data_IF_465113326402
#
_entry.id   IF_465113326402
#
_cell.length_a   1.000
_cell.length_b   1.000
_cell.length_c   1.000
_cell.angle_alpha   90.00
_cell.angle_beta   90.00
_cell.angle_gamma   90.00
#
_symmetry.space_group_name_H-M   'P 1'
#
loop_
_entity.id
_entity.type
_entity.pdbx_description
1 polymer ?
#
# COMPACT_ATOMS: atom_id res chain seq x y z
N UNK A 1 -8.45 -3.91 -15.73
CA UNK A 1 -9.35 -3.43 -16.70
C UNK A 1 -10.29 -5.08 -16.14
N UNK A 2 -11.68 -4.74 -16.24
CA UNK A 2 -12.54 -5.95 -15.39
C UNK A 2 -12.60 -6.18 -17.11
N UNK A 3 -12.35 -8.25 -17.48
CA UNK A 3 -13.02 -8.13 -18.70
C UNK A 3 -14.36 -8.23 -19.46
N UNK A 4 -14.50 -7.53 -18.62
CA UNK A 4 -16.18 -7.22 -18.80
C UNK A 4 -16.36 -6.22 -20.04
N UNK A 5 -15.86 -4.71 -19.72
CA UNK A 5 -15.55 -3.92 -20.48
C UNK A 5 -15.44 -3.64 -22.14
N UNK A 6 -14.61 -4.72 -22.53
CA UNK A 6 -14.02 -5.48 -23.84
C UNK A 6 -14.70 -5.93 -24.13
N UNK A 7 -15.62 -7.43 -23.48
CA UNK A 7 -16.39 -7.86 -24.06
C UNK A 7 -18.03 -7.07 -24.25
N UNK A 8 -18.09 -5.79 -23.62
CA UNK A 8 -19.34 -4.84 -24.51
C UNK A 8 -18.87 -4.19 -25.61
N UNK A 9 -17.94 -3.68 -25.89
CA UNK A 9 -17.78 -2.99 -26.79
C UNK A 9 -17.36 -4.18 -27.99
N UNK A 10 -16.91 -5.37 -28.11
CA UNK A 10 -17.30 -6.37 -29.12
C UNK A 10 -18.83 -7.15 -28.89
N UNK A 11 -19.51 -6.87 -28.03
CA UNK A 11 -21.18 -7.29 -28.66
C UNK A 11 -21.92 -6.26 -29.20
N UNK A 12 -21.42 -4.88 -29.09
CA UNK A 12 -21.87 -3.56 -29.97
C UNK A 12 -21.41 -3.83 -31.21
N UNK A 13 -20.14 -4.28 -31.66
CA UNK A 13 -19.64 -4.15 -32.84
C UNK A 13 -20.15 -5.71 -33.65
N UNK A 14 -20.96 -6.78 -33.23
CA UNK A 14 -21.27 -8.01 -33.59
C UNK A 14 -22.88 -7.88 -33.72
N UNK A 15 -23.32 -7.27 -32.94
CA UNK A 15 -24.64 -7.46 -32.78
C UNK A 15 -25.49 -6.52 -33.83
N UNK A 16 -24.97 -5.47 -34.77
CA UNK A 16 -25.27 -4.68 -35.28
C UNK A 16 -24.48 -5.16 -37.06
N UNK A 17 -24.00 -6.40 -37.18
CA UNK A 17 -24.24 -7.14 -37.98
C UNK A 17 -24.98 -7.83 -39.29
N UNK A 18 -25.15 -6.97 -39.86
CA UNK A 18 -25.85 -7.10 -41.45
C UNK A 18 -27.65 -7.61 -40.91
N UNK A 19 -28.05 -6.73 -40.44
CA UNK A 19 -29.74 -6.73 -40.95
C UNK A 19 -29.52 -5.97 -41.97
N UNK A 20 -29.60 -6.72 -43.21
CA UNK A 20 -29.91 -5.63 -44.82
C UNK A 20 -31.84 -4.98 -44.46
N UNK A 21 -31.25 -3.42 -43.96
CA UNK A 21 -32.52 -3.06 -44.01
C UNK A 21 -32.77 -2.75 -45.53
N UNK A 22 -33.40 -3.31 -46.44
CA UNK A 22 -33.82 -3.14 -47.81
C UNK A 22 -35.67 -2.76 -47.51
N UNK A 23 -35.38 -1.72 -48.17
CA UNK A 23 -37.26 -1.43 -48.34
C UNK A 23 -37.35 -2.32 -49.49
N UNK A 24 -38.48 -3.14 -49.78
CA UNK A 24 -39.19 -3.62 -50.27
C UNK A 24 -40.75 -2.75 -50.78
N UNK A 25 -40.06 -2.23 -52.18
CA UNK A 25 -41.58 -1.91 -53.10
C UNK A 25 -41.12 -0.21 -52.96
N UNK A 26 -41.03 0.90 -54.11
CA UNK A 26 -41.52 0.63 -55.30
C UNK A 26 -40.98 1.23 -56.10
N UNK A 27 -40.79 1.68 -57.46
CA UNK A 27 -39.94 2.00 -58.29
C UNK A 27 -41.11 3.21 -59.19
N UNK A 28 -39.86 4.32 -58.83
CA UNK A 28 -40.72 5.59 -59.51
C UNK A 28 -41.12 6.79 -58.47
N UNK A 29 -39.68 8.24 -59.14
CA UNK A 29 -40.32 8.96 -58.77
C UNK A 29 -39.78 10.28 -57.24
N UNK A 30 -38.97 10.91 -57.93
CA UNK A 30 -38.14 11.64 -56.59
C UNK A 30 -39.35 12.32 -55.80
N UNK A 31 -39.73 12.11 -54.41
CA UNK A 31 -40.54 12.36 -53.83
C UNK A 31 -39.63 13.11 -52.68
N UNK A 32 -39.78 14.83 -52.77
CA UNK A 32 -39.17 15.38 -52.17
C UNK A 32 -39.57 15.62 -50.55
N UNK A 33 -40.20 14.87 -50.30
CA UNK A 33 -41.20 14.65 -48.91
C UNK A 33 -40.75 13.28 -48.10
N UNK A 34 -40.50 13.84 -46.58
CA UNK A 34 -40.82 12.26 -45.88
C UNK A 34 -41.67 11.53 -45.66
N UNK A 35 -40.99 10.21 -46.12
CA UNK A 35 -42.07 8.68 -45.91
C UNK A 35 -41.47 8.24 -45.28
N UNK A 36 -42.74 7.43 -44.74
CA UNK A 36 -42.46 6.53 -43.58
C UNK A 36 -42.93 5.35 -44.04
N UNK A 37 -41.39 4.31 -43.32
CA UNK A 37 -41.66 3.05 -44.54
C UNK A 37 -41.31 1.65 -43.52
N UNK A 38 -42.42 0.86 -43.16
CA UNK A 38 -41.76 -0.58 -42.68
C UNK A 38 -40.91 -1.30 -43.03
N UNK A 39 -40.00 -1.78 -42.66
CA UNK A 39 -38.94 -2.42 -42.88
C UNK A 39 -37.86 -3.05 -41.38
N UNK A 40 -37.55 -4.60 -41.84
CA UNK A 40 -36.83 -5.06 -41.15
C UNK A 40 -37.29 -4.91 -39.44
N UNK A 41 -38.66 -5.17 -38.72
CA UNK A 41 -39.37 -5.20 -37.63
C UNK A 41 -38.99 -3.75 -37.22
N UNK A 42 -39.17 -2.59 -37.52
CA UNK A 42 -39.12 -1.95 -37.51
C UNK A 42 -39.94 -0.72 -38.79
N UNK A 43 -39.72 0.90 -38.50
CA UNK A 43 -40.58 1.99 -39.05
C UNK A 43 -39.49 3.18 -39.32
N UNK A 44 -38.94 3.01 -40.28
CA UNK A 44 -38.51 4.83 -41.01
C UNK A 44 -39.42 5.55 -41.05
N UNK A 45 -38.77 6.80 -41.03
CA UNK A 45 -39.23 8.18 -41.27
C UNK A 45 -38.79 9.22 -41.53
N UNK A 46 -38.26 9.49 -43.01
CA UNK A 46 -37.28 10.32 -43.11
C UNK A 46 -37.68 10.48 -44.77
N UNK A 47 -35.71 11.32 -45.07
CA UNK A 47 -35.86 11.03 -46.77
C UNK A 47 -35.27 9.79 -47.40
N UNK A 48 -35.65 9.72 -48.79
CA UNK A 48 -35.17 8.58 -49.37
C UNK A 48 -34.47 8.94 -50.49
N UNK A 49 -33.64 8.33 -51.04
CA UNK A 49 -32.55 8.54 -52.44
C UNK A 49 -33.01 7.18 -52.94
N UNK A 50 -33.19 6.96 -54.58
CA UNK A 50 -33.59 5.43 -55.54
C UNK A 50 -33.91 3.89 -54.10
N UNK A 51 -34.79 4.36 -52.69
CA UNK A 51 -35.30 3.74 -52.24
C UNK A 51 -34.61 3.05 -51.06
N UNK A 52 -33.57 3.28 -50.97
CA UNK A 52 -32.68 3.57 -49.75
C UNK A 52 -32.73 4.77 -48.91
N UNK A 53 -32.60 4.60 -48.01
CA UNK A 53 -32.66 5.78 -46.48
C UNK A 53 -31.45 6.60 -46.41
N UNK A 54 -31.66 8.30 -46.41
CA UNK A 54 -30.97 9.01 -47.06
C UNK A 54 -31.36 10.59 -46.18
N UNK A 55 -30.49 11.51 -46.02
CA UNK A 55 -30.82 12.82 -45.48
C UNK A 55 -30.89 12.34 -43.81
N UNK A 56 -32.06 12.80 -43.38
CA UNK A 56 -32.36 13.06 -41.98
C UNK A 56 -33.44 11.94 -42.17
N UNK A 57 -33.44 11.64 -40.69
CA UNK A 57 -34.65 10.55 -40.51
C UNK A 57 -34.28 9.32 -39.09
N UNK A 58 -36.04 9.21 -38.76
CA UNK A 58 -36.05 8.29 -37.62
C UNK A 58 -36.06 7.41 -37.81
N UNK A 59 -35.45 6.33 -37.64
CA UNK A 59 -35.87 4.46 -37.63
C UNK A 59 -36.29 4.18 -36.18
N UNK A 60 -37.45 3.32 -36.24
CA UNK A 60 -37.88 3.32 -34.69
C UNK A 60 -38.18 1.72 -34.34
N UNK A 61 -37.69 0.49 -34.05
CA UNK A 61 -37.81 -0.80 -33.88
C UNK A 61 -38.22 -1.19 -32.23
N UNK A 62 -38.34 -2.18 -32.22
CA UNK A 62 -38.34 -3.00 -30.75
C UNK A 62 -36.95 -2.67 -29.75
N UNK A 63 -35.62 -2.35 -30.81
CA UNK A 63 -34.47 -3.03 -30.75
C UNK A 63 -33.63 -1.99 -30.64
N UNK A 64 -33.61 -1.23 -31.08
CA UNK A 64 -33.40 0.35 -30.96
C UNK A 64 -34.49 1.55 -31.51
N UNK A 65 -34.10 3.04 -31.56
CA UNK A 65 -34.72 3.96 -31.85
C UNK A 65 -33.21 5.03 -32.34
N UNK A 66 -33.26 5.13 -33.71
CA UNK A 66 -32.07 6.20 -34.18
C UNK A 66 -32.71 7.53 -34.67
N UNK A 67 -32.27 8.85 -34.20
CA UNK A 67 -32.45 9.73 -35.28
C UNK A 67 -31.24 10.51 -35.73
N UNK A 68 -31.27 11.01 -37.02
CA UNK A 68 -29.72 11.25 -37.47
C UNK A 68 -29.83 11.13 -39.14
N UNK A 69 -28.40 11.30 -39.20
CA UNK A 69 -28.60 11.30 -40.81
C UNK A 69 -28.23 9.54 -41.31
N UNK A 70 -28.76 9.68 -42.58
CA UNK A 70 -28.83 8.38 -43.51
C UNK A 70 -28.09 8.40 -44.77
N UNK A 71 -27.29 7.70 -45.04
CA UNK A 71 -26.75 7.45 -46.31
C UNK A 71 -26.94 5.93 -47.43
N UNK A 72 -27.58 5.43 -47.66
CA UNK A 72 -28.33 4.08 -48.26
C UNK A 72 -28.14 3.53 -47.33
N UNK A 73 -28.92 3.00 -46.44
CA UNK A 73 -29.29 2.74 -45.73
C UNK A 73 -28.85 2.20 -44.22
N UNK A 74 -27.62 3.44 -43.96
CA UNK A 74 -26.99 3.22 -43.43
C UNK A 74 -26.85 4.48 -42.65
N UNK A 75 -26.50 4.67 -40.86
CA UNK A 75 -26.44 5.43 -40.14
C UNK A 75 -25.03 6.35 -40.60
N UNK A 76 -25.40 7.16 -40.72
CA UNK A 76 -24.28 8.45 -41.30
C UNK A 76 -24.01 9.85 -40.88
N UNK A 77 -23.21 10.59 -40.52
CA UNK A 77 -23.02 11.76 -39.99
C UNK A 77 -23.57 11.83 -38.73
N UNK A 78 -24.46 13.06 -37.88
CA UNK A 78 -24.34 13.18 -36.15
C UNK A 78 -26.10 12.36 -36.13
N UNK A 79 -26.11 12.08 -34.80
CA UNK A 79 -27.31 11.19 -34.75
C UNK A 79 -27.39 10.75 -33.34
N UNK A 80 -28.66 10.16 -33.06
CA UNK A 80 -29.22 10.09 -31.69
C UNK A 80 -29.33 8.91 -31.81
N UNK A 81 -29.11 7.45 -30.95
CA UNK A 81 -29.37 6.18 -31.00
C UNK A 81 -29.60 5.80 -29.33
N UNK A 82 -30.68 5.03 -29.45
CA UNK A 82 -31.16 4.78 -28.08
C UNK A 82 -31.18 3.14 -27.99
N UNK A 83 -30.80 2.27 -27.36
CA UNK A 83 -30.79 1.06 -27.72
C UNK A 83 -32.30 0.63 -26.17
N UNK A 84 -32.76 -0.96 -26.91
CA UNK A 84 -34.32 -1.25 -25.72
C UNK A 84 -33.35 -1.30 -24.32
N UNK A 85 -32.16 -1.14 -24.43
CA UNK A 85 -31.61 -1.43 -22.54
C UNK A 85 -31.31 -0.23 -21.77
N UNK A 86 -31.76 0.93 -22.80
CA UNK A 86 -31.68 2.29 -22.17
C UNK A 86 -30.14 2.51 -22.81
N UNK A 87 -29.23 1.85 -23.06
CA UNK A 87 -27.66 2.31 -23.50
C UNK A 87 -28.26 3.62 -25.10
N UNK A 88 -27.38 4.76 -24.96
CA UNK A 88 -27.17 5.30 -25.80
C UNK A 88 -26.09 5.78 -26.74
N UNK A 89 -26.15 6.33 -27.58
CA UNK A 89 -25.36 7.35 -28.46
C UNK A 89 -25.19 8.14 -28.61
N UNK A 90 -25.05 9.61 -28.60
CA UNK A 90 -24.75 10.48 -29.27
C UNK A 90 -23.60 11.02 -29.94
N UNK A 91 -23.97 11.02 -31.04
CA UNK A 91 -22.75 11.69 -31.99
C UNK A 91 -22.26 11.68 -33.02
N UNK A 92 -21.12 11.14 -33.57
CA UNK A 92 -20.77 11.38 -35.08
C UNK A 92 -20.86 9.26 -35.92
N UNK A 93 -21.14 9.51 -37.23
CA UNK A 93 -21.29 7.59 -37.59
C UNK A 93 -20.98 7.82 -38.97
N UNK A 94 -20.16 6.95 -39.15
CA UNK A 94 -19.75 5.91 -40.36
C UNK A 94 -20.37 5.09 -40.61
N UNK A 95 -21.29 4.69 -41.77
CA UNK A 95 -21.31 3.26 -42.05
C UNK A 95 -22.18 2.55 -40.89
N UNK A 96 -22.72 3.09 -39.94
CA UNK A 96 -23.13 2.23 -39.21
C UNK A 96 -22.53 1.68 -37.68
N UNK A 97 -21.11 2.74 -38.06
CA UNK A 97 -20.16 2.63 -36.87
C UNK A 97 -20.10 3.94 -36.23
N UNK A 98 -19.84 4.13 -34.90
CA UNK A 98 -19.49 5.19 -34.00
C UNK A 98 -18.14 5.84 -34.74
N UNK A 99 -17.98 6.93 -35.09
CA UNK A 99 -17.01 7.72 -35.63
C UNK A 99 -16.62 8.87 -35.17
N UNK A 100 -15.46 10.14 -35.49
CA UNK A 100 -15.34 11.06 -34.83
C UNK A 100 -15.85 11.67 -33.27
N UNK A 101 -16.12 12.69 -32.93
CA UNK A 101 -17.03 12.90 -31.57
C UNK A 101 -18.18 12.24 -31.24
N UNK A 102 -17.82 11.47 -29.79
CA UNK A 102 -19.51 11.30 -29.47
C UNK A 102 -19.62 10.88 -28.23
N UNK A 103 -20.37 10.49 -27.69
CA UNK A 103 -20.90 9.83 -26.27
C UNK A 103 -21.61 8.73 -26.03
N UNK A 104 -21.48 8.12 -25.58
CA UNK A 104 -21.59 6.81 -24.94
C UNK A 104 -22.39 6.53 -23.45
N UNK A 105 -23.38 5.85 -23.96
CA UNK A 105 -23.62 5.95 -21.79
C UNK A 105 -24.49 4.86 -22.14
N UNK A 106 -24.30 3.69 -21.90
CA UNK A 106 -24.24 2.21 -21.26
C UNK A 106 -25.72 2.38 -20.09
N UNK A 107 -26.24 1.56 -20.07
CA UNK A 107 -27.26 0.94 -19.51
C UNK A 107 -26.86 1.10 -17.85
N UNK A 108 -26.11 0.56 -17.67
CA UNK A 108 -25.22 0.51 -15.98
C UNK A 108 -24.45 1.74 -15.45
N UNK A 109 -24.28 2.65 -16.34
CA UNK A 109 -24.09 4.06 -16.04
C UNK A 109 -22.36 4.06 -16.38
N UNK A 110 -21.72 3.35 -16.93
CA UNK A 110 -20.16 3.99 -17.44
C UNK A 110 -20.74 4.45 -18.62
N UNK A 111 -19.88 6.00 -19.13
CA UNK A 111 -19.67 6.64 -20.28
C UNK A 111 -18.39 6.61 -20.53
N UNK A 112 -18.50 6.99 -22.10
CA UNK A 112 -17.69 7.17 -22.82
C UNK A 112 -18.33 8.75 -23.35
N UNK A 113 -16.96 9.70 -23.66
CA UNK A 113 -17.42 10.88 -24.12
C UNK A 113 -15.58 11.54 -24.77
N UNK A 114 -15.77 11.13 -26.61
CA UNK A 114 -14.68 11.43 -26.77
C UNK A 114 -14.19 10.75 -28.58
N UNK A 115 -13.21 10.75 -28.75
CA UNK A 115 -13.07 10.24 -30.61
C UNK A 115 -13.11 9.21 -30.49
N UNK A 116 -13.48 8.69 -31.83
CA UNK A 116 -14.11 7.62 -32.27
C UNK A 116 -13.46 7.29 -33.84
N UNK A 117 -12.86 5.72 -33.81
CA UNK A 117 -12.70 5.48 -35.30
C UNK A 117 -13.20 4.07 -35.40
N UNK A 118 -14.47 3.50 -35.82
CA UNK A 118 -15.27 2.44 -36.12
C UNK A 118 -15.51 1.72 -35.02
N UNK A 119 -16.22 2.27 -34.28
CA UNK A 119 -16.75 1.94 -32.51
C UNK A 119 -15.44 1.69 -31.98
N UNK A 120 -14.29 2.17 -32.30
CA UNK A 120 -12.99 1.56 -31.24
C UNK A 120 -12.97 3.38 -30.77
N UNK A 121 -12.48 3.34 -29.23
CA UNK A 121 -12.34 4.56 -28.44
C UNK A 121 -10.78 5.25 -28.99
N UNK A 122 -11.00 6.23 -29.78
CA UNK A 122 -9.31 6.56 -29.63
C UNK A 122 -8.85 8.34 -29.65
N UNK A 123 -7.98 9.09 -30.17
CA UNK A 123 -7.94 10.38 -29.96
C UNK A 123 -7.88 10.85 -28.27
N UNK A 124 -8.76 11.99 -27.98
CA UNK A 124 -9.10 12.78 -26.73
C UNK A 124 -10.61 11.88 -26.20
N UNK A 125 -10.41 11.63 -24.86
CA UNK A 125 -11.81 11.08 -24.31
C UNK A 125 -12.01 10.79 -22.57
N UNK A 126 -13.04 11.27 -22.30
CA UNK A 126 -13.31 10.64 -20.72
C UNK A 126 -14.25 9.54 -20.60
N UNK A 127 -13.82 8.45 -19.74
CA UNK A 127 -14.43 7.51 -19.43
C UNK A 127 -14.70 7.76 -18.06
N UNK A 128 -15.99 7.22 -17.55
CA UNK A 128 -16.65 7.03 -16.28
C UNK A 128 -17.12 6.20 -15.91
N UNK A 129 -16.75 5.39 -15.25
CA UNK A 129 -17.12 3.89 -14.43
C UNK A 129 -18.31 3.92 -13.69
N UNK A 130 -19.07 2.84 -13.89
CA UNK A 130 -20.47 2.98 -13.34
C UNK A 130 -20.48 3.53 -11.80
N UNK A 131 -21.57 3.93 -11.42
CA UNK A 131 -21.71 4.98 -9.82
C UNK A 131 -20.79 5.64 -9.34
N UNK A 132 -19.94 6.05 -10.59
CA UNK A 132 -18.41 6.92 -10.28
C UNK A 132 -17.41 6.61 -9.57
N UNK A 133 -17.31 5.33 -9.44
CA UNK A 133 -16.69 4.61 -9.41
C UNK A 133 -15.58 4.65 -9.41
N UNK A 134 -14.97 5.40 -10.77
CA UNK A 134 -13.68 5.98 -11.16
C UNK A 134 -13.81 6.90 -12.32
N UNK A 135 -12.88 7.57 -13.09
CA UNK A 135 -12.84 8.20 -14.68
C UNK A 135 -11.79 8.11 -15.08
N UNK A 136 -11.06 8.31 -16.03
CA UNK A 136 -10.29 8.67 -16.83
C UNK A 136 -10.35 9.45 -17.58
N UNK A 137 -9.74 11.13 -17.66
CA UNK A 137 -9.72 11.98 -19.29
C UNK A 137 -8.52 11.92 -19.51
N UNK A 138 -7.95 11.45 -20.79
CA UNK A 138 -6.57 11.63 -21.60
C UNK A 138 -6.53 11.30 -23.07
N UNK A 139 -5.30 10.38 -23.22
CA UNK A 139 -5.45 10.00 -24.48
C UNK A 139 -5.80 8.24 -24.90
N UNK A 140 -6.38 8.20 -26.07
CA UNK A 140 -6.45 6.37 -26.44
C UNK A 140 -6.11 6.30 -27.72
N UNK A 141 -5.56 4.51 -27.06
CA UNK A 141 -4.92 4.47 -28.97
C UNK A 141 -5.86 2.91 -29.04
N UNK A 142 -6.73 2.58 -29.90
CA UNK A 142 -7.18 1.14 -30.06
C UNK A 142 -7.74 0.80 -29.20
N UNK A 143 -8.78 1.52 -28.34
CA UNK A 143 -9.59 1.29 -27.49
C UNK A 143 -8.66 1.22 -25.76
N UNK A 144 -7.54 1.22 -25.81
CA UNK A 144 -6.95 1.68 -24.82
C UNK A 144 -6.53 3.01 -24.20
N UNK A 145 -6.47 2.94 -22.98
CA UNK A 145 -6.06 4.36 -22.12
C UNK A 145 -4.63 4.55 -22.41
N UNK A 146 -4.13 5.38 -23.51
CA UNK A 146 -2.60 5.61 -23.88
C UNK A 146 -2.15 7.27 -23.46
N UNK A 147 -0.72 7.54 -23.74
CA UNK A 147 -0.05 8.85 -24.00
C UNK A 147 -0.39 9.58 -22.40
N UNK A 148 -0.91 11.10 -22.25
CA UNK A 148 -0.78 11.65 -21.39
C UNK A 148 -2.60 11.64 -20.78
N UNK A 149 -2.37 11.57 -19.61
CA UNK A 149 -4.11 11.57 -18.70
C UNK A 149 -3.85 11.53 -16.91
N UNK A 150 -5.29 11.65 -16.95
CA UNK A 150 -5.29 12.11 -15.49
C UNK A 150 -6.51 10.80 -15.41
N UNK A 151 -6.53 9.94 -14.47
CA UNK A 151 -7.64 9.06 -13.43
C UNK A 151 -8.08 9.08 -11.82
N UNK A 152 -9.27 8.87 -11.51
CA UNK A 152 -9.38 8.26 -10.39
C UNK A 152 -9.38 7.40 -9.93
N UNK A 153 -8.84 6.47 -9.25
CA UNK A 153 -8.92 4.79 -9.22
C UNK A 153 -10.18 4.25 -8.24
N UNK A 154 -9.88 3.06 -8.34
CA UNK A 154 -11.08 2.59 -7.17
C UNK A 154 -10.63 2.55 -6.26
N UNK A 155 -9.66 2.65 -5.33
CA UNK A 155 -9.25 2.92 -3.95
C UNK A 155 -9.51 4.28 -3.76
N UNK A 156 -9.86 5.02 -4.65
CA UNK A 156 -9.94 6.70 -4.06
C UNK A 156 -8.62 7.71 -4.63
N UNK A 157 -7.15 7.01 -5.16
CA UNK A 157 -6.12 7.32 -5.19
C UNK A 157 -6.31 8.43 -6.77
N UNK A 158 -5.71 9.71 -6.86
CA UNK A 158 -5.55 10.06 -8.18
C UNK A 158 -4.30 9.88 -8.84
N UNK A 159 -4.40 9.59 -9.95
CA UNK A 159 -3.24 9.32 -11.14
C UNK A 159 -3.05 10.83 -11.96
N UNK A 160 -1.68 11.47 -12.86
CA UNK A 160 -1.72 12.29 -13.36
C UNK A 160 -0.38 11.62 -14.41
N UNK A 161 -0.09 11.33 -15.40
CA UNK A 161 0.46 10.98 -15.88
C UNK A 161 0.71 10.26 -17.19
N UNK A 162 1.80 9.29 -18.16
CA UNK A 162 1.71 8.59 -18.88
C UNK A 162 1.10 7.18 -18.56
N UNK A 163 0.22 6.87 -19.92
CA UNK A 163 -0.19 5.57 -19.92
C UNK A 163 0.01 4.47 -21.07
N UNK A 164 0.22 3.58 -21.05
CA UNK A 164 0.61 2.79 -21.87
C UNK A 164 -0.29 1.22 -22.19
N UNK A 165 -1.26 1.19 -23.19
CA UNK A 165 -2.19 -0.24 -23.29
C UNK A 165 -2.79 -0.17 -22.04
N UNK A 166 -3.60 0.72 -21.75
CA UNK A 166 -4.50 1.01 -20.23
C UNK A 166 -3.62 0.84 -18.87
N UNK A 167 -2.83 0.61 -18.68
CA UNK A 167 -1.82 0.92 -17.58
C UNK A 167 -0.53 2.03 -17.06
N UNK A 168 -0.69 2.28 -16.21
CA UNK A 168 0.49 3.65 -15.91
C UNK A 168 1.78 3.10 -16.31
N UNK A 169 2.41 3.86 -17.36
CA UNK A 169 3.76 4.25 -17.24
C UNK A 169 4.29 5.21 -17.46
N UNK A 170 5.66 5.44 -18.34
CA UNK A 170 6.92 6.84 -18.00
C UNK A 170 6.52 7.70 -16.67
N UNK A 171 6.74 8.73 -16.65
CA UNK A 171 6.56 9.63 -15.74
C UNK A 171 4.62 9.91 -15.46
N UNK A 172 4.89 10.26 -14.24
CA UNK A 172 3.47 10.09 -13.50
C UNK A 172 3.87 10.23 -11.97
N UNK A 173 2.19 11.16 -10.89
CA UNK A 173 2.19 11.75 -9.91
C UNK A 173 0.67 10.57 -9.66
N UNK A 174 1.18 9.96 -8.76
CA UNK A 174 0.14 9.21 -7.87
C UNK A 174 -0.33 9.54 -6.48
N UNK A 175 -1.25 10.37 -6.20
CA UNK A 175 -1.70 10.91 -4.56
C UNK A 175 -3.16 9.67 -4.54
N UNK A 176 -2.47 9.29 -3.18
CA UNK A 176 -3.39 8.26 -2.49
C UNK A 176 -4.38 9.41 -1.37
N UNK A 177 -5.50 8.56 -1.55
CA UNK A 177 -6.79 9.30 -0.62
C UNK A 177 -6.01 9.79 0.87
N UNK A 178 -5.27 8.92 1.15
CA UNK A 178 -4.23 9.87 2.81
C UNK A 178 -3.45 10.86 3.02
N UNK A 179 -3.18 11.32 1.19
CA UNK A 179 -2.37 12.53 1.09
C UNK A 179 -0.97 12.24 0.79
N UNK A 180 -0.69 11.03 0.86
CA UNK A 180 0.44 9.84 0.12
C UNK A 180 0.80 10.33 -1.61
N UNK A 181 2.16 10.78 -1.51
CA UNK A 181 2.27 11.24 -2.74
C UNK A 181 3.54 10.33 -3.30
N UNK A 182 3.48 9.92 -4.54
CA UNK A 182 4.17 9.41 -5.65
C UNK A 182 4.83 10.38 -6.96
N UNK A 183 5.89 10.92 -7.13
CA UNK A 183 5.91 11.55 -8.68
C UNK A 183 7.41 10.75 -8.57
N UNK A 184 7.64 10.50 -9.93
CA UNK A 184 8.50 9.39 -10.59
C UNK A 184 8.03 8.91 -11.74
N UNK A 185 9.05 8.13 -12.11
CA UNK A 185 8.70 6.95 -13.40
C UNK A 185 7.75 5.57 -12.58
N UNK A 186 7.01 5.05 -14.11
CA UNK A 186 6.49 3.99 -13.67
C UNK A 186 6.57 2.52 -14.47
N UNK A 187 6.31 1.64 -14.89
CA UNK A 187 6.98 0.23 -15.36
C UNK A 187 5.68 -0.83 -15.18
N UNK A 188 4.95 -1.13 -16.02
CA UNK A 188 3.61 -1.53 -16.25
C UNK A 188 2.64 -1.34 -15.20
N UNK A 189 2.33 -0.26 -14.52
CA UNK A 189 1.73 0.27 -13.16
C UNK A 189 2.32 0.08 -12.07
N UNK A 190 3.66 -0.51 -11.73
CA UNK A 190 4.39 -0.17 -10.54
C UNK A 190 5.44 0.63 -10.77
N UNK A 191 5.64 1.35 -9.39
CA UNK A 191 6.58 2.36 -9.03
C UNK A 191 8.32 1.69 -9.95
N UNK A 192 8.91 2.46 -10.67
CA UNK A 192 10.11 2.21 -11.03
C UNK A 192 11.02 3.17 -11.72
N UNK A 193 12.47 3.26 -11.73
CA UNK A 193 13.39 4.22 -11.77
C UNK A 193 13.55 4.66 -10.94
N UNK A 194 13.24 6.33 -11.52
CA UNK A 194 13.63 7.69 -10.29
C UNK A 194 12.25 7.78 -9.72
N UNK A 195 12.48 8.18 -8.79
CA UNK A 195 10.91 9.00 -8.16
C UNK A 195 11.32 9.53 -6.72
N UNK A 196 10.10 9.96 -6.37
CA UNK A 196 10.17 10.79 -4.59
C UNK A 196 8.65 10.22 -4.10
N UNK A 197 8.66 9.40 -3.35
CA UNK A 197 7.76 9.54 -1.85
C UNK A 197 7.46 10.25 -1.49
N UNK A 198 6.44 11.12 -0.62
CA UNK A 198 6.00 11.81 0.48
C UNK A 198 5.18 11.05 1.13
N UNK A 199 5.37 11.05 2.37
CA UNK A 199 4.56 10.22 3.36
C UNK A 199 4.29 11.07 4.18
N UNK A 200 3.02 11.10 5.23
CA UNK A 200 3.10 11.73 6.64
C UNK A 200 4.55 11.64 7.61
N UNK A 201 5.24 12.24 7.56
CA UNK A 201 6.72 11.86 8.53
C UNK A 201 7.82 11.96 7.89
N UNK A 202 7.52 11.10 6.35
CA UNK A 202 9.11 10.99 5.73
C UNK A 202 8.52 11.16 3.89
N UNK A 203 9.71 11.50 3.83
CA UNK A 203 9.95 11.50 2.04
C UNK A 203 11.30 11.22 1.75
N UNK A 204 10.77 9.60 0.79
CA UNK A 204 12.28 8.96 -0.17
C UNK A 204 12.17 10.08 -1.21
N UNK A 205 13.53 10.33 -1.61
CA UNK A 205 13.89 10.50 -3.02
C UNK A 205 14.92 9.18 -3.59
N UNK A 206 14.78 8.99 -4.84
CA UNK A 206 15.83 7.89 -5.34
C UNK A 206 14.95 7.05 -6.07
N UNK A 207 16.02 6.24 -6.50
CA UNK A 207 15.54 4.96 -7.21
C UNK A 207 14.47 3.80 -6.68
N UNK A 208 14.01 3.32 -7.63
CA UNK A 208 12.70 2.37 -7.47
C UNK A 208 13.04 1.08 -8.31
N UNK A 209 12.50 0.28 -7.94
CA UNK A 209 12.28 -1.15 -8.39
C UNK A 209 11.19 -2.28 -8.15
N UNK A 210 10.49 -2.75 -8.98
CA UNK A 210 9.48 -3.75 -8.85
C UNK A 210 8.79 -3.12 -7.58
N UNK A 211 8.37 -1.72 -7.80
CA UNK A 211 7.03 -0.74 -6.58
C UNK A 211 8.19 -0.56 -4.99
N UNK A 212 9.29 -0.76 -5.18
CA UNK A 212 10.27 -0.86 -4.26
C UNK A 212 11.37 0.06 -3.86
N UNK A 213 11.55 0.53 -2.96
CA UNK A 213 13.38 1.78 -2.88
C UNK A 213 14.26 0.52 -3.01
N UNK A 214 14.96 1.07 -3.98
CA UNK A 214 16.29 -0.06 -4.74
C UNK A 214 17.47 1.28 -5.23
N UNK A 215 18.58 0.68 -5.53
CA UNK A 215 19.56 1.65 -5.77
C UNK A 215 20.02 2.38 -5.14
N UNK A 216 20.64 3.39 -5.32
CA UNK A 216 20.54 5.14 -5.07
C UNK A 216 19.38 5.96 -4.39
N UNK A 217 19.62 5.73 -3.48
CA UNK A 217 18.55 6.90 -2.51
C UNK A 217 18.37 7.63 -1.20
N UNK A 218 17.65 8.60 -1.07
CA UNK A 218 17.49 9.63 0.54
C UNK A 218 16.59 9.33 1.08
N UNK A 219 16.40 8.78 2.56
CA UNK A 219 15.01 9.11 2.94
C UNK A 219 15.32 9.98 4.19
N UNK A 220 14.05 11.15 4.42
CA UNK A 220 13.95 12.11 5.46
C UNK A 220 12.77 11.52 6.52
N UNK A 221 13.60 12.08 7.52
CA UNK A 221 11.99 11.63 8.40
C UNK A 221 11.82 13.45 8.79
N UNK A 222 10.60 13.51 8.97
CA UNK A 222 10.41 14.88 9.88
C UNK A 222 11.09 15.56 11.45
N UNK A 223 11.81 14.16 11.89
CA UNK A 223 12.26 14.78 13.24
C UNK A 223 13.37 15.60 12.55
N UNK A 224 14.01 15.07 11.26
CA UNK A 224 15.61 15.73 10.99
C UNK A 224 16.18 14.40 10.89
N UNK A 225 16.36 13.40 11.13
CA UNK A 225 16.66 11.94 10.67
C UNK A 225 17.01 11.93 9.25
N UNK A 226 18.37 11.19 8.94
CA UNK A 226 18.43 11.40 7.38
C UNK A 226 18.65 9.52 6.75
N UNK A 227 18.66 8.60 6.15
CA UNK A 227 19.55 7.59 5.44
C UNK A 227 19.82 8.14 4.20
N UNK A 228 21.14 8.39 3.54
CA UNK A 228 21.64 8.71 2.40
C UNK A 228 22.53 7.18 2.06
N UNK A 229 22.00 6.51 1.30
CA UNK A 229 23.22 5.26 0.56
C UNK A 229 22.09 4.35 -0.34
N UNK A 230 22.73 3.21 -0.82
CA UNK A 230 21.90 1.97 -1.29
C UNK A 230 20.81 1.55 -0.57
N UNK A 231 19.62 1.15 -1.35
CA UNK A 231 19.00 0.29 -0.96
C UNK A 231 18.66 -1.35 -1.63
N UNK A 232 18.26 -2.12 -1.42
CA UNK A 232 17.33 -2.91 -1.61
C UNK A 232 16.14 -3.76 -1.22
N UNK A 233 15.13 -3.47 -2.25
CA UNK A 233 13.84 -4.47 -2.28
C UNK A 233 13.42 -3.81 -0.72
N UNK A 234 12.82 -2.08 -0.71
CA UNK A 234 12.59 -1.08 0.35
C UNK A 234 13.30 -1.07 1.64
N UNK A 235 14.54 -1.61 1.46
CA UNK A 235 15.55 -1.76 2.83
C UNK A 235 17.17 -0.87 2.39
N UNK A 236 17.66 -0.41 3.81
CA UNK A 236 19.38 0.02 3.11
C UNK A 236 19.85 -1.13 3.24
N UNK A 237 20.72 -0.76 2.24
CA UNK A 237 21.42 -1.59 2.01
C UNK A 237 22.78 -1.28 1.28
N UNK A 238 24.45 -2.28 0.93
CA UNK A 238 25.26 -1.31 0.77
C UNK A 238 26.02 -0.48 1.49
N UNK A 239 26.42 0.29 0.62
CA UNK A 239 27.37 1.77 1.05
C UNK A 239 26.35 2.74 1.56
N UNK A 240 26.10 3.30 3.09
CA UNK A 240 25.65 4.51 3.43
C UNK A 240 25.68 5.20 4.76
N UNK A 241 25.28 6.81 4.79
CA UNK A 241 25.43 7.26 5.82
C UNK A 241 23.55 7.72 6.65
N UNK A 242 23.62 7.01 7.58
CA UNK A 242 22.68 7.73 8.45
C UNK A 242 23.01 9.07 9.46
N UNK A 243 21.71 9.75 9.34
CA UNK A 243 22.27 11.36 10.30
C UNK A 243 21.02 11.33 11.04
N UNK A 244 21.85 11.45 12.18
CA UNK A 244 20.81 12.10 13.75
C UNK A 244 20.41 13.25 13.26
N UNK A 245 19.42 13.79 13.98
CA UNK A 245 18.51 15.11 14.41
C UNK A 245 19.70 16.18 14.36
N UNK A 246 20.46 15.92 15.73
CA UNK A 246 21.44 16.49 16.06
C UNK A 246 22.87 16.58 15.29
N UNK A 247 22.71 15.90 14.39
CA UNK A 247 24.00 16.17 13.15
C UNK A 247 25.21 14.95 13.25
N UNK A 248 25.25 14.42 14.38
CA UNK A 248 25.38 13.33 14.59
C UNK A 248 25.91 12.27 13.03
N UNK A 249 26.21 11.16 13.23
CA UNK A 249 26.21 10.61 11.85
C UNK A 249 27.04 9.01 12.12
N UNK A 250 25.97 7.92 11.44
CA UNK A 250 26.78 6.58 11.31
C UNK A 250 27.20 6.23 9.33
N UNK A 251 28.37 6.33 9.25
CA UNK A 251 28.60 5.92 7.49
C UNK A 251 28.88 4.45 8.03
N UNK A 252 29.00 3.15 6.80
CA UNK A 252 29.07 2.05 6.75
C UNK A 252 28.47 1.21 5.77
N UNK A 253 28.14 -0.17 5.96
CA UNK A 253 28.20 -1.38 5.15
C UNK A 253 26.83 -1.75 5.43
N UNK A 254 25.54 -1.53 5.01
CA UNK A 254 24.12 -2.06 5.37
C UNK A 254 23.94 -3.24 5.01
N UNK A 255 22.94 -4.01 5.61
CA UNK A 255 22.75 -5.29 4.77
C UNK A 255 21.09 -6.04 5.49
N UNK A 256 20.39 -5.66 4.44
CA UNK A 256 18.81 -6.20 4.87
C UNK A 256 18.26 -5.01 5.95
N UNK A 257 18.80 -3.78 6.44
CA UNK A 257 18.05 -2.77 6.54
C UNK A 257 19.28 -2.41 8.00
N UNK A 258 19.72 -3.25 8.20
CA UNK A 258 21.12 -3.38 9.38
C UNK A 258 22.58 -2.74 9.09
N UNK A 259 22.68 -2.00 9.62
CA UNK A 259 24.40 -1.47 10.17
C UNK A 259 25.22 -2.31 10.50
N UNK A 260 26.07 -2.77 9.57
CA UNK A 260 27.38 -3.94 9.62
C UNK A 260 28.61 -2.91 10.70
N UNK A 261 29.01 -3.90 11.70
CA UNK A 261 29.94 -3.07 12.51
C UNK A 261 31.13 -3.05 11.72
N UNK A 262 31.60 -3.59 11.32
CA UNK A 262 33.14 -4.18 10.53
C UNK A 262 33.32 -2.61 9.37
N UNK A 263 33.90 -1.52 10.08
CA UNK A 263 34.14 -1.08 9.20
C UNK A 263 33.20 0.46 9.12
N UNK A 264 32.22 0.53 10.22
CA UNK A 264 31.55 1.54 10.19
C UNK A 264 32.39 2.66 10.97
N UNK A 265 32.21 3.77 10.81
CA UNK A 265 32.37 5.48 10.84
C UNK A 265 31.27 5.94 12.06
N UNK A 266 31.55 6.33 13.36
CA UNK A 266 30.80 7.39 13.73
C UNK A 266 31.50 9.04 13.76
N UNK A 267 30.54 9.78 13.57
CA UNK A 267 30.87 10.86 13.29
C UNK A 267 30.10 12.13 14.27
N UNK A 268 30.39 11.82 15.16
CA UNK A 268 29.78 13.21 16.25
C UNK A 268 29.16 14.77 15.58
N UNK A 269 28.22 15.18 16.32
CA UNK A 269 27.44 16.73 15.87
C UNK A 269 28.70 17.61 15.93
N UNK A 270 30.11 17.34 16.89
CA UNK A 270 31.06 18.12 16.66
C UNK A 270 32.03 18.06 15.58
N UNK A 271 31.95 16.76 14.82
CA UNK A 271 32.81 16.73 13.75
C UNK A 271 33.89 15.58 13.78
N UNK A 272 34.24 15.04 15.60
CA UNK A 272 34.85 14.03 16.04
C UNK A 272 34.72 12.48 15.40
N UNK A 273 35.82 11.86 14.97
CA UNK A 273 35.27 10.64 13.83
C UNK A 273 35.90 9.57 14.65
N UNK A 274 35.35 8.81 15.16
CA UNK A 274 35.64 7.71 15.44
C UNK A 274 35.40 6.28 14.79
N UNK A 275 37.00 5.70 14.62
CA UNK A 275 36.67 4.54 13.73
C UNK A 275 36.85 3.51 15.07
N UNK A 276 35.18 2.30 14.78
CA UNK A 276 34.68 1.80 16.09
C UNK A 276 36.41 0.78 16.21
N UNK A 277 36.98 1.01 17.41
CA UNK A 277 37.83 0.37 17.72
C UNK A 277 37.69 -0.42 18.81
N UNK A 278 37.10 -1.24 19.28
CA UNK A 278 36.43 -2.46 19.99
C UNK A 278 36.38 -2.04 21.48
N UNK A 279 38.21 -1.59 22.13
CA UNK A 279 38.74 -2.02 23.18
C UNK A 279 38.91 -0.45 24.01
N UNK A 280 39.02 0.28 23.48
CA UNK A 280 39.24 1.98 24.16
C UNK A 280 37.59 2.51 24.06
N UNK A 281 36.66 2.31 23.58
CA UNK A 281 35.17 3.07 23.88
C UNK A 281 34.88 2.28 25.13
N UNK A 282 34.99 1.07 25.68
CA UNK A 282 34.89 0.18 26.74
C UNK A 282 35.22 1.21 28.28
N UNK A 283 36.44 1.61 28.04
CA UNK A 283 37.22 1.80 29.64
C UNK A 283 37.03 3.54 29.84
N UNK A 284 36.35 4.13 29.11
CA UNK A 284 35.57 5.99 30.08
C UNK A 284 34.53 6.49 30.14
N UNK A 285 33.48 5.54 29.33
CA UNK A 285 31.91 6.43 29.09
C UNK A 285 31.14 5.02 29.07
N UNK A 286 29.98 5.35 29.70
CA UNK A 286 28.98 4.20 29.59
C UNK A 286 28.36 3.12 28.55
N UNK A 287 28.82 1.83 28.87
CA UNK A 287 28.66 0.70 28.06
C UNK A 287 28.00 0.74 26.72
N UNK A 288 28.59 -0.30 25.19
CA UNK A 288 29.06 0.43 24.18
C UNK A 288 27.27 0.35 23.78
N UNK A 289 27.06 1.14 23.11
CA UNK A 289 25.39 0.77 21.78
C UNK A 289 25.14 0.30 20.95
N UNK A 290 24.96 -1.06 21.21
CA UNK A 290 24.68 -1.78 20.11
C UNK A 290 23.07 -1.28 19.88
N UNK A 291 22.73 -0.49 18.70
CA UNK A 291 21.39 0.06 18.28
C UNK A 291 20.43 0.06 19.92
N UNK A 292 20.38 0.50 21.07
CA UNK A 292 19.95 0.75 22.07
C UNK A 292 18.72 1.68 21.62
N UNK A 293 17.76 1.31 20.84
CA UNK A 293 16.55 1.26 21.27
C UNK A 293 16.73 0.75 22.12
N UNK A 294 16.24 0.98 23.68
CA UNK A 294 15.81 0.79 24.75
C UNK A 294 14.81 -0.66 24.75
N UNK A 295 14.03 -0.39 24.21
CA UNK A 295 12.95 -1.14 23.36
C UNK A 295 13.10 -2.36 23.05
N UNK A 296 14.17 -2.29 21.76
CA UNK A 296 14.51 -3.58 20.80
C UNK A 296 15.78 -4.53 22.21
N UNK A 297 16.38 -3.70 23.08
CA UNK A 297 17.06 -4.21 23.84
C UNK A 297 15.75 -5.39 24.81
N UNK A 298 15.14 -4.43 25.65
CA UNK A 298 14.53 -4.95 26.36
C UNK A 298 13.82 -6.08 25.99
N UNK A 299 13.00 -5.85 24.57
CA UNK A 299 12.47 -6.89 24.17
C UNK A 299 13.36 -7.87 23.67
N UNK A 300 14.48 -7.82 23.19
CA UNK A 300 15.66 -9.32 22.87
C UNK A 300 15.74 -10.04 23.89
N UNK A 301 16.19 -9.35 25.09
CA UNK A 301 16.59 -10.25 26.60
C UNK A 301 15.58 -10.68 27.09
N UNK A 302 14.03 -10.00 27.02
CA UNK A 302 12.86 -11.07 27.30
C UNK A 302 12.63 -12.26 26.67
N UNK A 303 12.93 -11.92 24.83
CA UNK A 303 12.53 -13.16 24.15
C UNK A 303 13.87 -14.17 23.94
N UNK A 304 15.12 -13.76 24.18
CA UNK A 304 16.24 -14.73 24.34
C UNK A 304 15.89 -16.00 25.16
N UNK A 305 15.72 -16.07 26.11
CA UNK A 305 15.38 -17.31 27.18
C UNK A 305 13.65 -18.14 26.74
N UNK A 306 13.20 -17.65 26.07
CA UNK A 306 11.73 -17.76 26.24
C UNK A 306 11.88 -18.48 24.51
N UNK A 307 12.44 -18.24 23.46
CA UNK A 307 12.59 -18.52 22.20
C UNK A 307 11.92 -19.61 21.93
N UNK A 308 12.22 -20.96 22.66
CA UNK A 308 12.08 -22.11 22.00
C UNK A 308 9.96 -22.22 22.86
N UNK A 309 10.20 -21.79 23.74
CA UNK A 309 8.73 -21.78 24.38
C UNK A 309 7.93 -21.17 23.31
N UNK A 310 7.81 -20.15 22.81
CA UNK A 310 7.54 -18.77 21.95
C UNK A 310 7.56 -19.40 20.64
N UNK A 311 8.59 -20.16 19.86
CA UNK A 311 8.62 -20.95 18.45
C UNK A 311 7.25 -21.97 18.94
N UNK A 312 7.21 -22.73 20.38
CA UNK A 312 6.16 -24.34 20.66
C UNK A 312 5.27 -23.43 20.39
N UNK A 313 4.83 -22.46 21.23
CA UNK A 313 3.11 -21.32 21.47
C UNK A 313 2.90 -21.72 20.51
N UNK A 314 3.54 -20.44 19.47
CA UNK A 314 3.35 -20.21 17.96
C UNK A 314 2.87 -21.26 17.66
N UNK A 315 3.35 -22.46 17.45
CA UNK A 315 3.23 -23.34 16.92
C UNK A 315 1.74 -24.48 17.00
N UNK A 316 1.53 -24.01 18.37
CA UNK A 316 0.34 -24.89 18.73
C UNK A 316 -1.08 -23.77 18.44
N UNK A 317 -0.92 -22.77 18.28
CA UNK A 317 -2.06 -22.07 17.41
C UNK A 317 -2.10 -21.88 16.23
N UNK A 318 -2.50 -23.54 15.95
CA UNK A 318 -2.87 -24.02 14.61
C UNK A 318 -2.96 -22.93 13.49
N UNK A 319 -2.10 -23.01 12.61
CA UNK A 319 -1.47 -21.96 11.28
C UNK A 319 -2.59 -22.65 10.55
N UNK A 320 -3.56 -23.72 10.27
CA UNK A 320 -4.52 -24.23 9.05
C UNK A 320 -5.10 -23.52 9.34
N UNK A 321 -6.06 -22.39 10.33
CA UNK A 321 -7.10 -21.56 10.34
C UNK A 321 -6.74 -20.38 10.01
N UNK A 322 -5.55 -19.98 9.78
CA UNK A 322 -5.34 -18.47 9.48
C UNK A 322 -4.54 -18.36 8.25
N UNK A 323 -4.34 -17.32 7.54
CA UNK A 323 -3.73 -16.53 6.50
C UNK A 323 -2.02 -17.41 6.34
N UNK A 324 -1.63 -18.32 6.19
CA UNK A 324 -0.43 -18.69 5.75
C UNK A 324 0.55 -17.63 6.80
N UNK A 325 0.75 -18.08 7.76
CA UNK A 325 1.41 -17.34 8.60
C UNK A 325 1.72 -16.30 9.38
N UNK A 326 0.50 -15.73 9.19
CA UNK A 326 0.17 -14.53 10.34
C UNK A 326 -1.24 -14.68 11.31
N UNK A 327 -0.78 -14.34 12.30
CA UNK A 327 -1.65 -14.19 13.60
C UNK A 327 -2.15 -13.04 14.03
N UNK A 328 -3.26 -12.91 14.43
CA UNK A 328 -4.30 -11.63 14.83
C UNK A 328 -3.20 -11.27 16.20
N UNK A 329 -2.97 -9.69 16.16
CA UNK A 329 -2.43 -9.05 17.05
C UNK A 329 -2.78 -9.72 18.56
N UNK A 330 -4.33 -9.77 18.76
CA UNK A 330 -4.58 -10.28 20.34
C UNK A 330 -3.97 -11.88 20.57
N UNK A 331 -3.48 -12.73 19.46
CA UNK A 331 -3.26 -13.97 20.00
C UNK A 331 -2.15 -14.01 19.77
N UNK A 332 -0.89 -13.40 19.52
CA UNK A 332 0.80 -12.66 19.66
C UNK A 332 0.32 -12.49 20.93
N UNK A 333 -0.44 -11.29 21.69
CA UNK A 333 -0.16 -11.48 22.88
C UNK A 333 -0.43 -12.11 24.13
N UNK A 334 -1.51 -12.94 23.89
CA UNK A 334 -1.85 -13.75 24.91
C UNK A 334 -0.51 -15.05 24.63
N UNK A 335 0.15 -15.48 23.49
CA UNK A 335 1.02 -16.11 23.38
C UNK A 335 2.71 -15.77 24.42
N UNK A 336 2.68 -14.06 23.89
CA UNK A 336 3.47 -13.73 25.21
C UNK A 336 3.47 -13.67 26.24
N UNK A 337 2.48 -13.57 26.55
CA UNK A 337 1.76 -13.53 27.94
C UNK A 337 2.16 -14.99 28.75
N UNK A 338 1.16 -15.95 27.67
CA UNK A 338 1.95 -17.72 28.07
C UNK A 338 3.20 -18.14 29.05
N UNK A 339 4.36 -17.10 27.80
CA UNK A 339 5.50 -17.82 28.19
C UNK A 339 5.76 -16.68 29.61
N UNK A 340 5.63 -16.03 30.05
CA UNK A 340 5.63 -14.40 30.64
C UNK A 340 6.04 -14.07 30.35
N UNK A 341 6.27 -13.10 29.45
CA UNK A 341 6.83 -12.34 28.49
C UNK A 341 5.43 -11.25 28.63
N UNK A 342 6.24 -9.93 29.66
CA UNK A 342 4.88 -8.67 29.29
C UNK A 342 5.96 -7.50 28.83
N UNK A 343 5.27 -7.21 27.61
CA UNK A 343 5.62 -5.79 27.03
C UNK A 343 5.19 -4.61 27.43
N UNK A 344 6.17 -3.93 27.44
CA UNK A 344 5.65 -2.27 27.89
C UNK A 344 5.25 -1.67 26.75
N UNK A 345 4.73 -0.35 26.40
CA UNK A 345 3.86 0.56 25.48
C UNK A 345 4.89 0.82 24.32
N UNK A 346 6.05 0.70 24.71
CA UNK A 346 7.14 1.02 23.28
C UNK A 346 7.71 0.11 23.08
N UNK A 347 7.88 -1.18 23.52
CA UNK A 347 8.23 -2.71 22.70
C UNK A 347 7.09 -2.98 22.36
N UNK A 348 5.43 -2.44 22.47
CA UNK A 348 4.70 -2.81 21.76
C UNK A 348 4.38 -2.11 20.46
N UNK A 349 5.06 -0.81 20.28
CA UNK A 349 4.89 0.05 19.25
C UNK A 349 5.99 -0.12 18.60
N UNK A 350 6.93 -0.69 18.78
CA UNK A 350 8.37 -1.11 18.07
C UNK A 350 7.96 -2.16 17.16
N UNK A 351 7.30 -3.45 18.17
CA UNK A 351 6.56 -4.88 17.59
C UNK A 351 5.86 -4.10 15.99
N UNK A 352 4.91 -3.56 16.57
CA UNK A 352 3.75 -2.57 15.43
C UNK A 352 4.58 -1.92 14.25
N UNK A 353 5.71 -1.44 14.50
CA UNK A 353 6.52 -0.24 14.00
C UNK A 353 7.12 -1.28 12.70
N UNK A 354 7.35 -2.73 12.66
CA UNK A 354 8.62 -3.62 11.96
C UNK A 354 7.31 -4.34 11.08
N UNK A 355 6.02 -4.53 11.33
CA UNK A 355 4.75 -5.33 10.75
C UNK A 355 3.69 -4.69 10.65
N UNK A 356 4.01 -3.14 10.46
CA UNK A 356 3.13 -2.07 10.11
C UNK A 356 2.05 -1.82 10.62
N UNK A 357 1.83 -0.29 11.10
CA UNK A 357 1.14 0.73 11.90
C UNK A 357 -0.37 0.40 11.63
N UNK A 358 -0.88 -0.53 10.50
CA UNK A 358 -2.17 -0.77 10.99
C UNK A 358 -2.59 -1.95 10.46
N UNK A 359 -1.49 -3.14 10.58
CA UNK A 359 -1.30 -4.56 10.34
C UNK A 359 -2.27 -5.05 11.75
N UNK A 360 -3.52 -5.38 11.73
CA UNK A 360 -3.83 -6.53 12.88
C UNK A 360 -3.36 -7.96 13.02
N UNK A 361 -1.97 -7.94 12.61
CA UNK A 361 -1.53 -9.49 11.50
C UNK A 361 -0.55 -9.42 11.86
N UNK A 362 0.37 -10.03 12.63
CA UNK A 362 1.93 -10.34 12.42
C UNK A 362 2.50 -11.48 12.05
N UNK A 363 3.26 -11.13 10.61
CA UNK A 363 4.03 -12.40 10.43
C UNK A 363 4.76 -13.41 11.23
N UNK A 364 4.40 -14.60 11.78
CA UNK A 364 5.39 -15.53 12.71
C UNK A 364 6.56 -15.71 12.51
N UNK A 365 7.03 -15.65 11.66
CA UNK A 365 8.34 -16.58 10.50
C UNK A 365 9.24 -15.14 11.06
N UNK A 366 8.69 -13.92 10.47
CA UNK A 366 9.92 -12.28 10.69
C UNK A 366 9.61 -12.58 12.33
N UNK A 367 8.89 -12.90 13.33
CA UNK A 367 8.78 -12.50 14.63
C UNK A 367 9.97 -13.48 14.93
N UNK A 368 9.87 -14.65 14.79
CA UNK A 368 10.70 -16.03 14.99
C UNK A 368 12.25 -15.89 14.52
N UNK A 369 12.53 -15.08 12.99
CA UNK A 369 13.35 -14.78 12.34
C UNK A 369 14.30 -13.09 13.54
N UNK A 370 13.78 -12.46 13.84
CA UNK A 370 14.09 -11.51 14.51
C UNK A 370 14.54 -11.78 15.48
N UNK A 371 14.07 -12.66 16.28
CA UNK A 371 14.62 -13.00 17.73
C UNK A 371 15.51 -14.10 17.53
N UNK A 372 15.88 -15.07 16.01
CA UNK A 372 16.99 -15.75 16.05
C UNK A 372 18.40 -14.89 15.03
N UNK A 373 18.16 -14.02 14.81
CA UNK A 373 19.03 -12.54 14.57
C UNK A 373 19.42 -11.77 15.55
N UNK A 374 18.50 -11.65 16.50
CA UNK A 374 18.96 -10.76 17.83
C UNK A 374 19.78 -11.66 18.86
N UNK A 375 19.90 -12.69 18.53
CA UNK A 375 19.78 -14.13 19.65
C UNK A 375 21.88 -14.22 18.98
N UNK A 376 21.75 -14.32 17.78
CA UNK A 376 22.93 -15.12 16.63
C UNK A 376 23.95 -13.59 17.03
N UNK A 377 23.33 -12.44 16.99
CA UNK A 377 24.48 -11.25 17.46
C UNK A 377 24.66 -11.33 18.68
N UNK A 378 23.90 -11.46 19.58
CA UNK A 378 24.55 -11.55 20.93
C UNK A 378 25.41 -12.58 21.39
N UNK A 379 25.33 -14.13 21.03
CA UNK A 379 26.39 -15.05 20.70
C UNK A 379 27.78 -14.61 20.05
N UNK A 380 27.73 -13.59 18.97
CA UNK A 380 28.41 -13.49 18.52
C UNK A 380 29.77 -12.23 19.41
N UNK A 381 29.32 -11.88 19.63
CA UNK A 381 29.35 -10.52 21.21
C UNK A 381 29.82 -11.26 22.06
N UNK A 382 29.15 -12.66 22.83
CA UNK A 382 29.84 -13.07 23.65
C UNK A 382 30.28 -14.60 23.88
N UNK A 383 30.87 -14.70 23.34
CA UNK A 383 31.27 -16.16 22.90
C UNK A 383 31.60 -16.78 24.12
N UNK A 384 32.23 -16.53 24.93
CA UNK A 384 32.83 -16.93 26.65
C UNK A 384 31.21 -17.55 27.26
N UNK A 385 29.84 -16.84 26.42
CA UNK A 385 28.85 -17.73 27.50
C UNK A 385 28.57 -18.62 26.20
N UNK A 386 29.18 -19.74 26.39
CA UNK A 386 28.21 -21.16 25.64
C UNK A 386 26.78 -21.08 26.10
N UNK A 387 26.54 -21.95 25.25
CA UNK A 387 24.79 -22.34 25.32
C UNK A 387 24.70 -23.28 26.57
N UNK A 388 24.23 -22.92 27.82
CA UNK A 388 24.25 -23.81 28.88
C UNK A 388 24.82 -23.39 30.37
N UNK A 389 24.09 -22.46 31.17
CA UNK A 389 23.78 -22.84 32.44
C UNK A 389 23.46 -21.33 33.18
N UNK A 390 21.98 -21.29 32.71
CA UNK A 390 21.12 -20.79 33.57
C UNK A 390 19.89 -22.06 34.24
N UNK A 391 20.59 -22.98 34.55
CA UNK A 391 19.79 -23.83 35.84
C UNK A 391 18.96 -23.06 36.59
N UNK A 392 17.68 -23.00 36.99
CA UNK A 392 17.32 -22.04 37.98
C UNK A 392 17.61 -23.00 38.98
N UNK A 393 18.60 -21.77 40.46
CA UNK A 393 19.25 -22.60 41.33
C UNK A 393 18.17 -22.77 42.14
N UNK A 394 18.23 -23.72 42.60
CA UNK A 394 17.32 -24.75 43.51
C UNK A 394 17.49 -23.82 44.76
N UNK A 395 16.24 -23.17 45.41
CA UNK A 395 16.61 -22.12 46.60
C UNK A 395 17.24 -23.36 47.46
N UNK A 396 18.09 -22.98 48.60
CA UNK A 396 18.39 -23.60 49.47
C UNK A 396 17.37 -23.72 50.48
N UNK A 397 17.30 -24.86 51.91
CA UNK A 397 16.39 -24.79 52.30
C UNK A 397 16.24 -23.79 53.47
N UNK A 398 17.14 -23.14 53.53
CA UNK A 398 17.07 -21.79 54.50
C UNK A 398 15.88 -20.97 53.46
N UNK A 399 16.32 -20.74 52.26
CA UNK A 399 15.30 -19.80 51.22
C UNK A 399 14.06 -20.11 50.82
N UNK A 400 13.98 -21.66 51.28
CA UNK A 400 12.54 -22.54 51.17
C UNK A 400 11.69 -21.75 52.78
N UNK A 401 12.13 -22.32 53.69
CA UNK A 401 11.81 -21.56 55.10
C UNK A 401 11.29 -20.25 55.30
N UNK A 402 12.25 -19.56 54.43
CA UNK A 402 12.19 -17.67 54.47
C UNK A 402 10.74 -17.42 54.01
N UNK A 403 10.26 -18.20 52.59
CA UNK A 403 9.44 -18.04 52.24
C UNK A 403 8.17 -18.37 52.51
N UNK A 404 7.86 -19.37 52.94
CA UNK A 404 6.63 -20.16 53.81
C UNK A 404 6.82 -19.01 54.98
N UNK A 405 7.86 -18.53 55.69
CA UNK A 405 7.48 -17.64 56.76
C UNK A 405 7.03 -16.29 56.51
N UNK A 406 7.37 -15.88 55.03
CA UNK A 406 6.68 -14.34 54.87
C UNK A 406 5.01 -15.04 54.12
N UNK A 407 4.57 -16.07 53.95
CA UNK A 407 3.52 -16.22 53.49
C UNK A 407 2.53 -16.81 54.70
N UNK A 408 2.94 -16.66 55.61
CA UNK A 408 1.94 -16.97 56.75
C UNK A 408 1.64 -15.68 57.87
N UNK A 409 1.33 -14.77 57.12
CA UNK A 409 1.38 -13.22 57.49
C UNK A 409 0.11 -12.55 56.73
N UNK A 410 0.01 -12.86 55.52
CA UNK A 410 -1.35 -12.19 54.90
C UNK A 410 -2.73 -13.07 54.92
N UNK A 411 -3.33 -13.18 56.30
CA UNK A 411 -4.37 -13.35 56.04
C UNK A 411 -5.09 -13.71 57.36
N UNK A 412 -6.04 -12.61 58.23
CA UNK A 412 -6.76 -12.50 59.14
C UNK A 412 -7.35 -11.20 58.96
N UNK A 413 -9.15 -11.58 58.91
CA UNK A 413 -9.95 -10.70 58.05
C UNK A 413 -10.39 -9.23 59.06
N UNK A 414 -11.02 -8.46 58.19
CA UNK A 414 -12.06 -7.54 58.94
C UNK A 414 -12.20 -6.80 59.97
N UNK A 415 -12.17 -5.55 60.66
CA UNK A 415 -13.17 -4.34 60.45
C UNK A 415 -13.13 -3.00 61.53
N UNK A 416 -13.87 -2.32 61.13
CA UNK A 416 -14.03 -0.90 62.21
C UNK A 416 -12.76 0.14 62.17
N UNK A 417 -13.66 1.09 61.69
CA UNK A 417 -13.45 2.27 62.84
C UNK A 417 -12.36 3.46 63.16
N UNK A 418 -12.15 4.82 62.44
CA UNK A 418 -12.40 5.68 62.60
C UNK A 418 -11.19 6.35 63.53
N UNK A 419 -10.67 7.94 62.80
CA UNK A 419 -10.27 8.58 63.10
C UNK A 419 -8.69 9.24 64.33
N UNK A 420 -8.51 9.66 63.84
CA UNK A 420 -7.11 10.90 64.86
C UNK A 420 -6.14 10.12 65.59
N UNK A 421 -5.05 11.49 65.67
CA UNK A 421 -4.05 11.46 65.90
C UNK A 421 -2.52 11.13 66.51
N UNK A 422 -1.73 11.95 65.67
CA UNK A 422 -0.46 12.09 66.51
C UNK A 422 0.44 11.55 66.85
N UNK A 423 2.14 11.91 65.94
CA UNK A 423 2.65 12.04 67.00
C UNK A 423 4.04 10.60 67.49
N UNK A 424 4.90 10.44 66.88
CA UNK A 424 6.23 10.28 67.53
C UNK A 424 7.37 10.14 67.05
N UNK A 425 8.53 10.91 66.97
CA UNK A 425 10.15 11.82 66.77
C UNK A 425 10.43 10.06 67.33
N UNK A 426 11.80 9.87 66.54
CA UNK A 426 13.19 9.83 67.22
C UNK A 426 14.29 8.98 66.10
N UNK A 427 14.81 10.11 65.61
CA UNK A 427 15.75 10.29 64.88
C UNK A 427 17.00 9.00 65.64
N UNK A 428 18.07 8.94 64.26
CA UNK A 428 19.10 8.06 64.76
C UNK A 428 20.33 8.82 63.72
N UNK A 429 20.63 10.08 63.34
CA UNK A 429 21.73 11.02 62.64
C UNK A 429 23.71 9.91 63.31
N UNK A 430 24.06 10.13 62.18
CA UNK A 430 25.15 10.07 62.17
C UNK A 430 26.19 9.15 60.99
N UNK A 431 27.43 10.30 60.53
CA UNK A 431 28.59 10.39 60.41
C UNK A 431 29.06 8.90 59.05
N UNK A 432 29.64 8.96 58.01
CA UNK A 432 30.56 9.76 57.61
C UNK A 432 31.06 9.48 56.35
N UNK A 433 31.01 10.52 55.15
CA UNK A 433 32.78 11.30 55.37
C UNK A 433 33.44 10.69 54.19
N UNK A 434 32.78 11.77 52.63
CA UNK A 434 33.84 11.97 52.25
C UNK A 434 34.94 11.15 51.14
N UNK A 435 35.05 11.42 49.82
CA UNK A 435 35.80 12.12 49.12
C UNK A 435 37.16 11.25 48.29
N UNK A 436 37.27 11.29 46.67
CA UNK A 436 38.01 10.65 46.13
C UNK A 436 39.15 9.62 46.17
N UNK A 437 39.25 9.43 44.80
CA UNK A 437 40.49 9.63 43.92
C UNK A 437 41.12 8.20 42.93
N UNK A 438 40.82 8.51 41.95
CA UNK A 438 41.34 7.78 40.12
C UNK A 438 41.24 6.36 40.95
N UNK A 439 40.62 5.71 39.73
CA UNK A 439 41.33 5.31 38.55
C UNK A 439 39.92 4.38 37.71
#
# INVERSE_FOLDING_TARGET
>A
MSRDGVEAEQKFGLAHGQAGLRASGSEGAGLSGAVSVSCGGGTYTGEMVDGAFHGTGTFVSSAFTYTGGWVADAMHGHGDLVLADGSSYVGSFAHNMYHGSGKLVLADGESYDGDWVHHVRCGRGTLVLPNGAGWYAGCWLDGSMHGRGEALLADGSRYTGDWYAGVMHGSGTIVAADGTAYVGSFDNGVRAGSGTLTATGRVYSGEWAAGAPHGTGTLIFDDGRSYDGEWDAGRPHGKGVFRFADGASYSGHWEHGVLLDDGAVFVSASGEQDVMDLEEASRGLPAPYTWYDPVVHSLSCKLMDRRAALAATLREYDVSRTRHGFLPLARVRQALRNIGIRLDADEYDFVLAMFGPNSQWINTDDLVRFVTTAEREWHRRHPHHGPSLHQPRRLSRAARQARADAAAFTELDDDDCASDDSDCLADVDAESGLMFVEL
#
